data_IF_003635483076
#
_entry.id   IF_003635483076
#
_cell.length_a   1.000
_cell.length_b   1.000
_cell.length_c   1.000
_cell.angle_alpha   90.00
_cell.angle_beta   90.00
_cell.angle_gamma   90.00
#
_symmetry.space_group_name_H-M   'P 1'
#
loop_
_entity.id
_entity.type
_entity.pdbx_description
1 polymer ?
#
# COMPACT_ATOMS: atom_id res chain seq x y z
N UNK A 1 -15.69 13.53 12.35
CA UNK A 1 -14.79 12.32 11.78
C UNK A 1 -14.55 12.66 10.05
N UNK A 2 -13.14 12.53 9.83
CA UNK A 2 -12.90 12.43 8.57
C UNK A 2 -12.86 11.46 8.08
N UNK A 3 -13.62 10.66 6.73
CA UNK A 3 -13.91 9.92 6.17
C UNK A 3 -12.21 9.38 5.37
N UNK A 4 -12.10 8.14 5.46
CA UNK A 4 -10.85 7.67 5.07
C UNK A 4 -11.42 6.20 4.31
N UNK A 5 -10.61 6.33 3.28
CA UNK A 5 -11.07 5.43 2.25
C UNK A 5 -9.39 4.74 1.69
N UNK A 6 -9.34 3.28 1.93
CA UNK A 6 -8.45 2.40 1.40
C UNK A 6 -8.62 1.72 0.40
N UNK A 7 -7.56 1.35 -0.55
CA UNK A 7 -7.84 0.96 -1.50
C UNK A 7 -6.64 0.14 -1.92
N UNK A 8 -6.58 -1.25 -2.83
CA UNK A 8 -5.45 -1.82 -3.08
C UNK A 8 -5.86 -2.21 -4.33
N UNK A 9 -4.77 -1.67 -5.54
CA UNK A 9 -4.92 -1.63 -6.82
C UNK A 9 -3.32 -2.47 -7.38
N UNK A 10 -3.99 -2.64 -8.40
CA UNK A 10 -2.80 -4.03 -9.12
C UNK A 10 -2.70 -3.03 -10.55
N UNK A 11 -1.49 -2.95 -10.62
CA UNK A 11 -1.06 -2.45 -11.88
C UNK A 11 -0.90 -3.50 -12.71
N UNK A 12 -1.64 -3.28 -14.50
CA UNK A 12 -1.81 -4.15 -15.49
C UNK A 12 -0.54 -4.02 -16.89
N UNK A 13 0.13 -4.55 -16.79
CA UNK A 13 0.71 -4.51 -17.67
C UNK A 13 0.48 -4.40 -19.15
N UNK A 14 0.11 -6.06 -19.51
CA UNK A 14 -0.84 -6.44 -20.58
C UNK A 14 -1.77 -5.37 -21.04
N UNK A 15 -0.92 -4.96 -22.27
CA UNK A 15 -2.04 -4.08 -23.14
C UNK A 15 -1.74 -2.48 -22.58
N UNK A 16 -1.11 -2.48 -21.47
CA UNK A 16 -0.51 -0.79 -21.01
C UNK A 16 -0.71 0.14 -22.34
N UNK A 17 -1.60 1.19 -22.24
CA UNK A 17 -1.37 2.27 -23.13
C UNK A 17 -1.95 3.67 -22.30
N UNK A 18 -0.79 4.37 -22.56
CA UNK A 18 -0.86 5.99 -21.75
C UNK A 18 -1.47 7.27 -22.20
N UNK A 19 -1.80 6.89 -23.86
CA UNK A 19 -2.34 7.93 -24.09
C UNK A 19 -3.45 7.96 -25.31
N UNK A 20 -4.63 7.54 -25.45
CA UNK A 20 -5.68 7.55 -24.17
C UNK A 20 -5.09 6.48 -23.10
N UNK A 21 -4.93 6.62 -21.75
CA UNK A 21 -4.91 5.49 -20.96
C UNK A 21 -5.70 4.26 -20.89
N UNK A 22 -5.62 3.15 -21.52
CA UNK A 22 -6.80 2.09 -20.93
C UNK A 22 -7.08 2.14 -20.23
N UNK A 23 -8.62 1.88 -19.88
CA UNK A 23 -9.92 2.19 -18.75
C UNK A 23 -9.23 0.79 -17.91
N UNK A 24 -8.62 -0.63 -18.41
CA UNK A 24 -8.93 -1.37 -17.63
C UNK A 24 -7.07 -2.05 -17.31
N UNK A 25 -6.76 -0.77 -17.16
CA UNK A 25 -5.01 -0.72 -16.36
C UNK A 25 -4.92 -1.26 -15.12
N UNK A 26 -5.99 -1.32 -14.45
CA UNK A 26 -5.69 -1.35 -12.87
C UNK A 26 -7.20 -2.44 -12.86
N UNK A 27 -6.72 -3.01 -11.48
CA UNK A 27 -7.38 -4.46 -10.90
C UNK A 27 -7.25 -3.88 -9.21
N UNK A 28 -8.82 -3.90 -8.97
CA UNK A 28 -8.89 -3.71 -7.57
C UNK A 28 -9.10 -5.25 -6.57
N UNK A 29 -8.95 -6.28 -6.62
CA UNK A 29 -8.76 -7.52 -6.10
C UNK A 29 -9.31 -7.66 -4.70
N UNK A 30 -8.85 -6.37 -3.93
CA UNK A 30 -9.36 -6.79 -2.45
C UNK A 30 -10.98 -5.40 -2.70
N UNK A 31 -11.64 -5.61 -1.80
CA UNK A 31 -12.76 -4.09 -1.90
C UNK A 31 -11.98 -3.03 -0.94
N UNK A 32 -12.77 -2.18 -1.34
CA UNK A 32 -12.33 -1.07 -0.62
C UNK A 32 -12.73 -0.86 0.89
N UNK A 33 -12.26 -0.32 1.67
CA UNK A 33 -12.08 -0.61 3.09
C UNK A 33 -12.35 1.27 3.72
N UNK A 34 -13.87 1.62 4.05
CA UNK A 34 -14.22 2.77 4.54
C UNK A 34 -14.64 2.98 5.93
N UNK A 35 -13.74 4.26 6.40
CA UNK A 35 -13.29 4.02 7.78
C UNK A 35 -13.90 5.56 8.48
N UNK A 36 -14.75 5.57 9.29
CA UNK A 36 -14.46 7.33 10.10
C UNK A 36 -13.57 6.68 11.29
N UNK A 37 -12.63 8.57 10.79
CA UNK A 37 -11.43 8.47 12.49
C UNK A 37 -12.07 9.36 12.94
N UNK A 38 -11.76 9.20 14.30
CA UNK A 38 -12.07 9.86 15.37
C UNK A 38 -11.04 11.49 15.19
N UNK A 39 -10.99 12.77 15.56
CA UNK A 39 -10.70 13.63 15.09
C UNK A 39 -9.64 14.65 16.57
N UNK A 40 -8.61 14.33 16.95
CA UNK A 40 -7.89 13.83 15.56
C UNK A 40 -7.02 12.34 16.52
N UNK A 41 -7.03 12.05 14.60
CA UNK A 41 -6.43 10.11 14.65
C UNK A 41 -5.79 9.79 13.93
N UNK A 42 -5.64 8.30 14.07
CA UNK A 42 -4.39 7.62 13.09
C UNK A 42 -5.10 6.20 12.66
N UNK A 43 -4.79 6.36 11.08
CA UNK A 43 -4.98 5.17 10.80
C UNK A 43 -3.58 4.31 10.09
N UNK A 44 -4.17 2.74 10.78
CA UNK A 44 -2.98 1.85 10.13
C UNK A 44 -3.59 1.18 9.66
N UNK A 45 -3.72 1.15 7.66
CA UNK A 45 -4.35 -0.19 6.81
C UNK A 45 -3.50 -1.17 6.83
N UNK A 46 -4.05 -2.38 6.67
CA UNK A 46 -3.48 -3.57 6.51
C UNK A 46 -2.18 -3.92 5.59
N UNK A 47 -1.07 -4.02 5.64
CA UNK A 47 -0.16 -4.05 5.23
C UNK A 47 0.04 -5.83 4.29
N UNK A 48 -0.03 -5.95 2.70
CA UNK A 48 -0.22 -7.52 2.55
C UNK A 48 1.17 -7.12 1.69
N UNK A 49 1.97 -7.63 1.39
CA UNK A 49 3.37 -7.73 0.38
C UNK A 49 3.05 -7.89 -0.70
N UNK A 50 2.37 -8.88 -0.76
CA UNK A 50 1.90 -9.37 -1.87
C UNK A 50 0.17 -10.02 -2.22
N UNK A 51 -0.15 -9.62 -2.75
CA UNK A 51 -1.78 -9.89 -3.39
C UNK A 51 -1.93 -11.12 -4.65
N UNK A 52 -3.00 -11.47 -4.48
CA UNK A 52 -3.47 -12.42 -5.90
C UNK A 52 -3.97 -11.53 -6.48
N UNK A 53 -4.40 -11.74 -7.61
CA UNK A 53 -5.03 -11.32 -8.35
C UNK A 53 -5.52 -12.18 -9.61
N UNK A 54 -7.11 -11.85 -10.06
CA UNK A 54 -7.72 -12.91 -11.56
C UNK A 54 -7.27 -11.73 -12.23
N UNK A 55 -6.75 -11.72 -13.70
CA UNK A 55 -6.76 -11.26 -14.74
C UNK A 55 -7.33 -11.98 -16.15
N UNK A 56 -7.89 -11.98 -17.14
CA UNK A 56 -8.60 -12.83 -17.73
C UNK A 56 -8.86 -14.34 -17.68
N UNK A 57 -8.96 -14.52 -16.57
CA UNK A 57 -9.55 -15.62 -15.74
C UNK A 57 -8.40 -16.38 -15.94
N UNK A 58 -6.75 -15.81 -15.68
CA UNK A 58 -5.99 -16.25 -15.31
C UNK A 58 -5.31 -15.54 -14.03
N UNK A 59 -4.73 -16.33 -12.71
CA UNK A 59 -4.75 -15.90 -11.44
C UNK A 59 -3.27 -15.74 -11.39
N UNK A 60 -2.69 -14.48 -10.93
CA UNK A 60 -0.98 -14.02 -10.57
C UNK A 60 -1.08 -13.60 -9.16
N UNK A 61 -0.22 -13.61 -8.91
CA UNK A 61 0.33 -12.71 -7.76
C UNK A 61 0.72 -11.02 -8.03
N UNK A 62 1.22 -10.32 -7.26
CA UNK A 62 1.43 -9.18 -7.33
C UNK A 62 2.25 -8.14 -6.09
N UNK A 63 3.35 -7.31 -6.24
CA UNK A 63 4.05 -7.47 -5.42
C UNK A 63 3.73 -5.90 -4.85
N UNK A 64 3.47 -5.59 -3.83
CA UNK A 64 3.51 -3.61 -3.38
C UNK A 64 4.25 -3.30 -4.04
N UNK A 65 4.45 -2.38 -4.68
CA UNK A 65 5.53 -1.05 -4.97
C UNK A 65 5.86 0.66 -4.11
N UNK A 66 4.19 0.65 -3.54
CA UNK A 66 4.04 2.17 -2.53
C UNK A 66 2.67 2.30 -1.88
N UNK A 67 2.82 3.40 -0.99
CA UNK A 67 1.28 3.56 -1.13
C UNK A 67 1.24 5.25 -1.60
N UNK A 68 0.30 5.71 -1.56
CA UNK A 68 -0.56 7.17 -2.04
C UNK A 68 -1.38 7.37 -1.06
N UNK A 69 -1.26 8.71 -0.69
CA UNK A 69 -2.13 9.60 0.35
C UNK A 69 -2.53 10.76 -0.05
N UNK A 70 -3.62 11.20 -0.07
CA UNK A 70 -4.18 12.31 -0.42
C UNK A 70 -5.61 12.59 -0.19
N UNK A 71 -5.73 13.75 -0.15
CA UNK A 71 -7.04 14.87 0.27
C UNK A 71 -7.70 15.19 -0.77
N UNK A 72 -7.02 15.40 -1.81
CA UNK A 72 -7.14 16.15 -2.87
C UNK A 72 -6.73 17.20 -3.50
N UNK A 73 -5.87 17.65 -2.26
CA UNK A 73 -5.46 19.22 -2.20
C UNK A 73 -3.62 19.13 -2.38
N UNK A 74 -3.53 17.93 -1.69
CA UNK A 74 -2.58 17.51 -0.95
C UNK A 74 -2.24 15.99 -1.20
N UNK A 75 -1.04 15.66 -1.34
CA UNK A 75 -0.75 13.88 -1.18
C UNK A 75 0.90 13.84 -1.21
N UNK A 76 1.20 12.61 -0.99
CA UNK A 76 2.12 11.75 -0.52
C UNK A 76 2.49 10.65 -0.75
N UNK A 77 3.05 10.08 -1.31
CA UNK A 77 3.90 8.51 -1.63
C UNK A 77 4.94 7.45 -0.74
N UNK A 78 4.46 7.28 0.09
CA UNK A 78 5.46 6.12 1.11
C UNK A 78 6.04 4.98 0.79
N UNK A 79 7.24 4.37 0.54
CA UNK A 79 7.52 3.27 0.48
C UNK A 79 6.72 1.95 0.74
N UNK A 80 6.77 0.93 0.03
CA UNK A 80 6.34 -0.26 0.22
C UNK A 80 6.50 -0.52 1.87
N UNK A 81 5.78 -1.20 2.64
CA UNK A 81 5.72 -1.24 4.13
C UNK A 81 4.52 -1.32 4.95
N UNK A 82 4.76 -0.80 6.36
CA UNK A 82 3.81 -0.59 7.33
C UNK A 82 3.73 0.85 6.98
N UNK A 83 2.07 1.51 7.09
CA UNK A 83 2.16 3.00 7.14
C UNK A 83 1.17 2.95 7.92
N UNK A 84 1.67 4.16 9.17
CA UNK A 84 0.29 5.05 9.74
C UNK A 84 -0.16 6.26 9.98
N UNK A 85 -0.42 6.30 9.53
CA UNK A 85 -1.05 7.80 8.82
C UNK A 85 -2.10 8.83 9.67
N UNK A 86 -1.81 9.94 9.57
CA UNK A 86 -2.30 10.84 10.68
C UNK A 86 -3.25 11.26 9.87
N UNK A 87 -4.58 11.57 10.51
CA UNK A 87 -6.25 12.09 9.74
C UNK A 87 -6.13 13.55 10.56
N UNK A 88 -6.37 14.10 9.78
CA UNK A 88 -6.58 15.55 10.19
C UNK A 88 -8.18 15.61 9.94
N UNK A 89 -8.47 16.73 9.58
CA UNK A 89 -9.96 17.18 9.51
C UNK A 89 -11.03 17.20 7.66
N UNK A 90 -9.84 16.70 6.92
CA UNK A 90 -10.21 16.77 5.59
C UNK A 90 -10.14 14.99 5.89
N UNK A 91 -11.19 14.35 5.02
CA UNK A 91 -10.39 13.15 3.82
C UNK A 91 -9.78 12.47 3.77
N UNK A 92 -9.69 11.37 3.99
CA UNK A 92 -8.32 11.08 3.08
C UNK A 92 -8.67 9.66 1.93
N UNK A 93 -7.93 9.09 1.00
CA UNK A 93 -7.95 8.57 -0.23
C UNK A 93 -6.26 7.76 0.34
N UNK A 94 -6.39 6.46 0.63
CA UNK A 94 -4.98 5.72 0.92
C UNK A 94 -5.25 4.58 -0.06
N UNK A 95 -4.29 4.40 -0.82
CA UNK A 95 -4.07 3.80 -1.79
C UNK A 95 -2.95 2.94 -1.55
N UNK A 96 -3.01 1.28 -1.45
CA UNK A 96 -2.07 0.64 -1.78
C UNK A 96 -1.29 -0.09 -3.34
N UNK A 97 -0.11 0.44 -4.45
CA UNK A 97 -0.07 0.38 -5.29
C UNK A 97 0.66 -1.03 -5.62
N UNK A 98 0.27 -2.25 -6.42
CA UNK A 98 0.53 -3.86 -6.75
C UNK A 98 1.07 -3.37 -7.88
N UNK A 99 2.18 -4.54 -8.30
CA UNK A 99 2.45 -4.66 -9.72
C UNK A 99 3.09 -6.40 -9.88
N UNK A 100 2.38 -7.30 -10.97
CA UNK A 100 2.65 -8.30 -11.17
C UNK A 100 3.94 -8.75 -10.82
N UNK A 101 4.18 -10.03 -10.24
CA UNK A 101 5.20 -10.70 -9.89
C UNK A 101 4.97 -11.85 -11.39
N UNK A 102 6.12 -11.63 -12.08
CA UNK A 102 6.41 -12.67 -13.76
C UNK A 102 6.72 -12.11 -14.84
N UNK A 103 6.84 -10.81 -14.83
CA UNK A 103 6.75 -9.74 -15.65
C UNK A 103 5.94 -9.68 -16.58
N UNK A 104 6.26 -9.36 -18.32
CA UNK A 104 5.34 -8.93 -19.22
C UNK A 104 5.25 -9.98 -20.28
N UNK A 105 5.08 -11.11 -19.32
CA UNK A 105 5.54 -12.52 -20.57
C UNK A 105 6.36 -13.09 -20.84
N UNK A 106 7.20 -14.09 -21.34
CA UNK A 106 7.68 -14.61 -21.80
C UNK A 106 8.70 -14.30 -23.05
N UNK A 107 9.81 -13.66 -22.78
CA UNK A 107 10.53 -13.37 -24.05
C UNK A 107 10.73 -11.54 -24.66
N UNK A 108 9.95 -10.70 -23.65
CA UNK A 108 9.81 -9.39 -23.89
C UNK A 108 10.62 -8.91 -22.47
N UNK A 109 12.03 -8.46 -23.23
CA UNK A 109 12.64 -7.00 -22.57
C UNK A 109 12.42 -5.98 -22.79
N UNK A 110 11.03 -5.46 -22.18
CA UNK A 110 10.74 -4.48 -21.94
C UNK A 110 10.45 -4.11 -20.62
N UNK A 111 10.57 -2.38 -20.15
CA UNK A 111 9.65 -1.50 -18.75
C UNK A 111 8.49 -1.07 -19.36
N UNK A 112 7.38 -1.17 -18.60
CA UNK A 112 6.39 0.09 -18.32
C UNK A 112 6.97 0.79 -17.76
N UNK A 113 6.68 2.14 -18.11
CA UNK A 113 6.70 3.48 -17.76
C UNK A 113 5.31 4.08 -17.83
N UNK A 114 5.23 5.05 -16.39
CA UNK A 114 4.00 5.94 -15.86
C UNK A 114 4.67 6.80 -15.13
N UNK A 115 3.61 7.96 -14.85
CA UNK A 115 3.99 9.15 -14.36
C UNK A 115 2.54 9.11 -13.77
N UNK A 116 2.92 9.05 -12.11
CA UNK A 116 2.08 9.57 -11.00
C UNK A 116 2.04 11.03 -10.12
N UNK A 117 0.52 11.00 -9.99
CA UNK A 117 0.48 12.66 -9.28
C UNK A 117 -0.23 11.98 -8.02
N UNK A 118 0.63 12.80 -6.47
CA UNK A 118 0.34 12.69 -5.42
C UNK A 118 -0.83 13.50 -5.11
N UNK A 119 -0.97 14.59 -5.62
CA UNK A 119 -2.24 15.21 -5.34
C UNK A 119 -3.61 14.50 -5.64
N UNK A 120 -3.69 14.18 -6.99
CA UNK A 120 -4.62 13.43 -7.74
C UNK A 120 -4.62 11.56 -7.04
N UNK A 121 -3.41 10.80 -6.23
CA UNK A 121 -3.57 9.50 -6.10
C UNK A 121 -3.65 8.70 -7.14
N UNK A 122 -3.39 8.98 -8.41
CA UNK A 122 -3.45 8.42 -9.43
C UNK A 122 -2.63 8.77 -10.60
N UNK A 123 -2.36 7.44 -11.58
CA UNK A 123 -1.49 7.70 -12.90
C UNK A 123 -1.78 8.92 -13.70
N UNK A 124 -1.18 9.30 -14.41
CA UNK A 124 -1.03 10.85 -15.22
C UNK A 124 -1.35 10.43 -16.92
N UNK A 125 -1.84 11.10 -17.87
CA UNK A 125 -1.76 10.80 -19.03
C UNK A 125 -1.00 12.02 -20.02
N UNK A 126 0.62 12.26 -18.71
CA UNK A 126 1.12 13.18 -19.36
C UNK A 126 2.29 12.61 -20.02
N UNK A 127 2.93 13.57 -21.40
CA UNK A 127 3.92 13.72 -21.59
C UNK A 127 5.68 13.91 -20.88
N UNK A 128 6.08 12.97 -20.53
CA UNK A 128 6.68 13.29 -19.18
C UNK A 128 8.20 12.76 -18.80
N UNK A 129 8.66 12.13 -20.12
CA UNK A 129 10.11 11.39 -19.81
C UNK A 129 10.35 11.55 -21.75
N UNK A 130 11.65 11.63 -21.53
CA UNK A 130 13.07 11.66 -22.75
C UNK A 130 13.71 10.41 -22.82
N UNK A 131 13.35 9.82 -23.78
CA UNK A 131 15.19 8.61 -23.57
C UNK A 131 15.84 9.03 -24.02
N UNK A 132 17.23 9.72 -23.44
CA UNK A 132 18.33 10.06 -23.95
C UNK A 132 18.89 9.25 -24.46
N UNK A 133 19.14 8.26 -24.05
CA UNK A 133 20.04 7.04 -24.81
C UNK A 133 19.85 7.10 -26.30
N UNK A 134 18.28 6.75 -26.47
CA UNK A 134 17.74 6.59 -27.47
C UNK A 134 16.41 7.44 -27.83
N UNK A 135 16.76 8.74 -28.53
CA UNK A 135 15.12 9.81 -28.61
C UNK A 135 14.42 8.92 -29.75
N UNK A 136 14.53 8.07 -30.41
CA UNK A 136 13.34 7.60 -31.25
C UNK A 136 12.32 6.48 -30.32
N UNK A 137 12.75 6.53 -28.80
CA UNK A 137 11.45 5.69 -28.15
C UNK A 137 10.76 6.55 -27.65
N UNK A 138 10.90 7.87 -27.67
CA UNK A 138 10.48 8.54 -26.75
C UNK A 138 9.06 8.92 -27.14
N UNK A 139 8.33 8.87 -27.61
CA UNK A 139 6.99 8.97 -28.43
C UNK A 139 6.13 7.57 -28.35
N UNK A 140 7.34 6.76 -28.09
CA UNK A 140 6.90 5.16 -27.13
C UNK A 140 6.71 5.24 -26.06
N UNK A 141 7.52 5.53 -25.09
CA UNK A 141 7.59 5.89 -23.92
C UNK A 141 6.25 7.06 -23.58
N UNK A 142 6.25 7.46 -24.16
CA UNK A 142 5.05 8.82 -23.73
C UNK A 142 3.70 8.25 -24.04
N UNK A 143 3.62 7.48 -25.12
CA UNK A 143 1.90 7.57 -25.96
C UNK A 143 1.58 5.84 -25.20
N UNK A 144 2.64 4.91 -25.65
CA UNK A 144 2.45 3.71 -25.01
C UNK A 144 2.51 2.92 -23.43
N UNK A 145 3.28 3.80 -23.17
CA UNK A 145 4.15 3.32 -21.80
C UNK A 145 5.41 2.48 -21.49
N UNK A 146 5.68 2.26 -22.65
CA UNK A 146 6.58 0.64 -23.09
C UNK A 146 7.89 1.27 -23.80
N UNK A 147 9.16 1.03 -22.81
CA UNK A 147 10.10 1.28 -23.52
C UNK A 147 10.92 0.08 -23.41
N UNK A 148 11.29 -0.46 -24.69
CA UNK A 148 11.90 -2.00 -25.05
C UNK A 148 14.04 -1.68 -24.53
N UNK A 149 13.97 -2.84 -23.94
CA UNK A 149 15.45 -2.38 -23.29
C UNK A 149 16.33 -3.79 -23.82
N UNK A 150 15.83 -4.17 -25.33
CA UNK A 150 16.77 -5.10 -25.84
C UNK A 150 18.52 -4.15 -25.78
N UNK A 151 18.84 -3.05 -25.55
CA UNK A 151 19.80 -2.12 -25.46
C UNK A 151 19.40 -1.65 -24.03
N UNK A 152 20.67 -1.07 -23.39
CA UNK A 152 20.29 -0.36 -21.96
C UNK A 152 19.83 1.19 -22.35
N UNK A 153 18.88 1.49 -21.53
CA UNK A 153 18.09 3.21 -21.96
C UNK A 153 18.50 3.85 -20.25
N UNK A 154 18.78 5.31 -21.25
CA UNK A 154 18.38 6.15 -19.94
C UNK A 154 17.18 7.01 -20.44
N UNK A 155 16.08 7.47 -18.96
CA UNK A 155 15.29 8.01 -19.30
C UNK A 155 14.61 9.32 -18.16
N UNK A 156 15.06 10.42 -18.65
CA UNK A 156 14.84 11.82 -18.06
C UNK A 156 13.17 11.73 -18.23
N UNK A 157 12.97 12.50 -16.69
CA UNK A 157 11.69 12.70 -16.57
C UNK A 157 11.61 14.40 -16.16
N UNK A 158 10.85 14.77 -16.92
CA UNK A 158 10.29 16.16 -17.07
C UNK A 158 10.58 16.70 -15.38
N UNK A 159 11.13 18.10 -15.02
CA UNK A 159 10.53 18.72 -14.26
C UNK A 159 9.08 18.75 -13.80
N UNK A 160 8.34 19.52 -14.66
CA UNK A 160 7.14 19.41 -14.54
C UNK A 160 6.28 18.76 -15.60
N UNK A 161 4.99 18.57 -15.17
CA UNK A 161 3.75 18.05 -16.72
C UNK A 161 2.74 18.86 -16.37
N UNK A 162 1.71 18.84 -17.32
CA UNK A 162 0.74 19.40 -17.80
C UNK A 162 -0.62 19.51 -17.00
N UNK A 163 -0.98 18.21 -16.55
CA UNK A 163 -2.00 17.53 -15.91
C UNK A 163 -2.33 17.78 -14.58
N UNK A 164 -1.10 18.11 -13.56
CA UNK A 164 -0.51 18.45 -11.93
C UNK A 164 0.28 19.97 -12.33
N UNK A 165 -0.13 20.43 -11.18
CA UNK A 165 0.89 21.46 -10.45
C UNK A 165 1.98 20.60 -9.51
N UNK A 166 2.36 19.58 -9.54
CA UNK A 166 3.41 19.27 -8.63
C UNK A 166 4.74 18.64 -9.23
N UNK A 167 6.00 19.26 -9.06
CA UNK A 167 6.84 19.05 -9.69
C UNK A 167 7.62 17.79 -9.46
N UNK A 168 8.46 16.91 -10.22
CA UNK A 168 9.14 16.04 -10.34
C UNK A 168 9.69 15.66 -9.15
N UNK A 169 9.32 14.74 -8.29
CA UNK A 169 10.02 14.47 -6.88
C UNK A 169 11.09 13.10 -7.22
N UNK A 170 10.90 12.20 -7.40
CA UNK A 170 11.09 10.99 -7.40
C UNK A 170 10.95 9.78 -8.78
N UNK A 171 11.71 8.60 -8.80
CA UNK A 171 11.31 7.77 -9.44
C UNK A 171 11.20 6.44 -8.56
N UNK A 172 9.88 5.72 -8.42
CA UNK A 172 9.58 4.69 -8.02
C UNK A 172 10.17 3.46 -9.28
N UNK A 173 11.20 2.50 -9.31
CA UNK A 173 11.15 1.70 -10.00
C UNK A 173 11.15 0.07 -9.11
N UNK A 174 10.91 -1.07 -9.94
CA UNK A 174 10.92 -2.44 -9.44
C UNK A 174 11.05 -3.08 -10.89
N UNK A 175 12.46 -3.62 -10.85
CA UNK A 175 12.87 -3.94 -12.27
C UNK A 175 13.55 -3.87 -13.54
N UNK A 176 13.26 -2.18 -12.78
CA UNK A 176 13.62 -1.34 -14.20
C UNK A 176 15.03 -0.48 -14.24
N UNK A 177 15.48 -0.36 -12.96
CA UNK A 177 17.08 0.17 -12.80
C UNK A 177 17.19 0.68 -11.68
N UNK A 178 17.96 1.61 -11.93
CA UNK A 178 18.47 2.26 -10.87
C UNK A 178 18.19 3.84 -10.79
N UNK A 179 17.68 5.14 -10.21
CA UNK A 179 17.20 6.33 -10.47
C UNK A 179 18.58 6.77 -9.76
N UNK A 180 18.98 8.23 -10.64
CA UNK A 180 19.76 9.40 -10.26
C UNK A 180 18.91 10.49 -10.42
N UNK A 181 18.60 11.25 -9.42
CA UNK A 181 18.04 12.58 -9.94
C UNK A 181 16.46 12.10 -10.83
N UNK A 182 16.44 13.43 -11.69
CA UNK A 182 14.97 12.59 -12.59
C UNK A 182 15.69 12.01 -13.79
N UNK A 183 16.68 10.93 -13.88
CA UNK A 183 17.06 10.68 -14.88
C UNK A 183 16.90 8.79 -13.99
N UNK A 184 16.31 7.97 -14.59
CA UNK A 184 17.05 6.09 -14.75
C UNK A 184 17.39 5.94 -15.65
N UNK A 185 18.06 4.64 -15.12
CA UNK A 185 19.50 3.97 -15.93
C UNK A 185 18.61 2.43 -15.92
N UNK A 186 18.32 2.36 -16.78
CA UNK A 186 17.35 0.68 -17.58
C UNK A 186 18.54 0.01 -17.80
N UNK A 187 19.51 -0.94 -17.47
CA UNK A 187 19.74 -2.22 -18.02
C UNK A 187 19.35 -2.78 -18.94
N UNK A 188 20.21 -3.51 -19.88
CA UNK A 188 19.71 -4.42 -20.84
C UNK A 188 19.47 -5.68 -20.81
N UNK A 189 17.81 -5.96 -20.71
CA UNK A 189 16.77 -6.97 -20.92
C UNK A 189 16.50 -6.76 -19.45
N UNK A 190 16.10 -5.51 -19.03
CA UNK A 190 15.46 -5.01 -17.85
C UNK A 190 14.22 -5.36 -18.10
N UNK A 191 12.70 -5.88 -17.22
CA UNK A 191 11.97 -5.88 -17.38
C UNK A 191 11.34 -5.87 -16.07
N UNK A 192 9.79 -5.13 -15.60
CA UNK A 192 9.51 -4.26 -14.37
C UNK A 192 8.55 -3.05 -14.91
N UNK A 193 8.78 -1.95 -14.38
CA UNK A 193 8.27 -0.73 -13.85
C UNK A 193 8.96 0.38 -13.41
N UNK A 194 8.87 1.37 -14.11
CA UNK A 194 9.55 2.75 -13.32
C UNK A 194 8.62 3.91 -13.52
N UNK A 195 8.36 4.29 -12.50
CA UNK A 195 7.14 5.35 -12.04
C UNK A 195 8.02 7.01 -11.68
N UNK A 196 7.37 7.99 -12.60
CA UNK A 196 8.11 9.34 -11.96
C UNK A 196 6.50 9.29 -11.08
N UNK A 197 6.90 10.06 -10.33
CA UNK A 197 6.14 10.62 -9.00
C UNK A 197 6.40 12.12 -9.27
N UNK A 198 5.20 12.89 -9.61
CA UNK A 198 5.12 14.86 -9.16
C UNK A 198 4.33 14.05 -7.63
N UNK A 199 4.89 14.89 -6.47
CA UNK A 199 5.38 15.25 -5.53
C UNK A 199 5.63 16.35 -4.89
N UNK A 200 4.93 16.96 -4.37
CA UNK A 200 5.58 18.32 -3.38
C UNK A 200 6.30 18.31 -2.34
N UNK A 201 7.61 19.02 -1.82
CA UNK A 201 8.60 18.37 -0.87
C UNK A 201 8.07 18.11 0.34
N UNK A 202 7.49 19.34 0.39
CA UNK A 202 6.68 19.76 2.09
C UNK A 202 5.21 20.08 2.23
N UNK A 203 4.90 18.75 1.93
CA UNK A 203 3.44 18.58 2.58
C UNK A 203 3.62 17.91 4.01
N UNK A 204 2.84 18.98 4.91
CA UNK A 204 2.16 18.67 6.05
C UNK A 204 0.83 17.98 5.80
N UNK A 205 0.90 16.58 5.83
CA UNK A 205 -0.25 15.98 6.12
C UNK A 205 -0.61 16.36 7.87
N UNK A 206 -1.53 16.41 8.28
CA UNK A 206 -1.45 16.78 9.59
C UNK A 206 -0.65 16.22 10.54
N UNK A 207 0.65 16.00 10.87
CA UNK A 207 1.35 15.34 11.98
C UNK A 207 0.38 16.09 12.88
N UNK A 208 -0.16 14.96 14.58
CA UNK A 208 -0.77 16.14 15.86
C UNK A 208 0.69 15.63 16.47
N UNK A 209 1.19 17.25 16.77
CA UNK A 209 2.11 17.37 18.23
C UNK A 209 1.46 16.35 18.98
N UNK A 210 1.97 15.40 19.84
CA UNK A 210 1.70 14.80 20.50
C UNK A 210 1.38 15.28 21.93
N UNK A 211 1.67 16.68 22.34
CA UNK A 211 2.14 17.41 23.23
C UNK A 211 1.18 18.42 23.11
N UNK A 212 0.12 18.69 22.03
CA UNK A 212 -0.99 19.67 21.95
C UNK A 212 -2.07 19.08 22.02
N UNK A 213 -2.28 18.05 22.08
CA UNK A 213 -3.48 17.56 22.72
C UNK A 213 -3.40 15.98 22.69
N UNK A 214 -4.03 15.57 24.15
CA UNK A 214 -3.86 14.48 24.35
C UNK A 214 -4.01 13.08 23.51
N UNK A 215 -3.16 12.65 22.60
CA UNK A 215 -3.82 12.59 21.31
C UNK A 215 -4.18 10.59 21.92
N UNK A 216 -4.87 10.60 21.00
CA UNK A 216 -5.86 8.84 20.98
C UNK A 216 -4.76 7.87 20.01
N UNK A 217 -4.48 7.04 20.69
CA UNK A 217 -3.91 6.28 19.86
C UNK A 217 -4.49 5.00 19.56
N UNK A 218 -5.37 4.25 18.30
CA UNK A 218 -6.02 4.03 18.23
C UNK A 218 -5.49 2.65 16.98
N UNK A 219 -5.31 1.49 17.10
CA UNK A 219 -5.13 0.10 15.95
C UNK A 219 -6.02 -0.36 16.06
N UNK A 220 -6.56 -0.24 14.83
CA UNK A 220 -7.64 -1.46 14.48
C UNK A 220 -6.91 -2.73 14.22
N UNK A 221 -7.08 -3.96 14.92
CA UNK A 221 -7.13 -5.02 14.16
C UNK A 221 -8.16 -6.08 13.80
N UNK A 222 -8.21 -5.85 12.84
CA UNK A 222 -9.88 -6.77 11.79
C UNK A 222 -10.71 -6.25 11.84
N UNK A 223 -11.81 -6.40 10.87
CA UNK A 223 -12.55 -5.55 10.42
C UNK A 223 -12.83 -5.05 9.25
N UNK A 224 -12.93 -5.90 7.94
CA UNK A 224 -13.17 -5.75 6.96
C UNK A 224 -14.63 -7.05 6.35
N UNK A 225 -15.38 -6.18 6.20
CA UNK A 225 -16.99 -6.77 5.24
C UNK A 225 -17.50 -7.44 6.10
N UNK A 226 -18.85 -7.76 6.48
CA UNK A 226 -19.96 -9.12 6.87
C UNK A 226 -19.54 -8.89 8.03
N UNK A 227 -20.28 -8.52 8.88
CA UNK A 227 -20.54 -8.24 10.54
C UNK A 227 -20.15 -9.83 11.20
N UNK A 228 -18.57 -9.74 11.24
CA UNK A 228 -17.66 -10.65 11.84
C UNK A 228 -17.00 -9.39 12.88
N UNK A 229 -17.20 -9.89 14.52
CA UNK A 229 -15.74 -8.75 14.58
C UNK A 229 -15.03 -8.90 15.11
N UNK A 230 -14.26 -8.19 16.06
CA UNK A 230 -12.47 -7.56 16.09
C UNK A 230 -12.45 -6.94 17.15
N UNK A 231 -11.07 -6.43 17.40
CA UNK A 231 -11.09 -5.90 19.03
C UNK A 231 -10.65 -4.15 18.42
N UNK A 232 -10.76 -3.19 19.58
CA UNK A 232 -10.09 -1.77 19.05
C UNK A 232 -9.90 -1.61 20.59
N UNK A 233 -8.54 -1.23 20.60
CA UNK A 233 -7.44 -0.82 21.41
C UNK A 233 -8.05 0.59 22.08
N UNK A 234 -8.76 1.20 23.67
CA UNK A 234 -8.79 2.01 24.08
C UNK A 234 -7.47 2.43 25.65
N UNK A 235 -6.98 2.93 25.50
CA UNK A 235 -6.11 3.77 26.45
C UNK A 235 -5.38 2.09 26.79
N UNK A 236 -4.74 2.00 25.83
CA UNK A 236 -3.78 0.51 26.01
C UNK A 236 -4.64 -0.65 26.77
N UNK A 237 -6.23 -0.48 26.42
CA UNK A 237 -6.79 -1.87 27.07
C UNK A 237 -7.62 -2.17 25.87
N UNK A 238 -7.38 -3.74 25.30
CA UNK A 238 -8.31 -3.99 24.14
C UNK A 238 -10.13 -4.02 24.75
N UNK A 239 -10.36 -3.63 24.02
CA UNK A 239 -12.05 -3.69 23.91
C UNK A 239 -12.76 -4.72 22.58
N UNK A 240 -13.25 -5.78 23.09
CA UNK A 240 -14.07 -6.80 22.13
C UNK A 240 -15.55 -6.49 21.15
N UNK A 241 -15.02 -6.69 19.66
CA UNK A 241 -16.12 -7.09 19.23
C UNK A 241 -16.92 -8.62 18.82
N UNK A 242 -17.69 -8.87 18.94
CA UNK A 242 -18.23 -10.10 18.63
C UNK A 242 -18.39 -10.70 17.58
N UNK A 243 -18.15 -11.83 17.28
CA UNK A 243 -18.02 -12.98 18.31
C UNK A 243 -16.30 -13.33 18.43
N UNK A 244 -15.80 -12.72 17.67
CA UNK A 244 -14.16 -12.76 17.93
C UNK A 244 -13.10 -11.81 18.56
N UNK A 245 -14.00 -11.14 19.17
CA UNK A 245 -13.29 -10.02 20.06
C UNK A 245 -12.62 -11.02 21.40
N UNK A 246 -12.84 -11.44 22.33
CA UNK A 246 -12.05 -12.50 23.08
C UNK A 246 -10.90 -13.31 22.23
N UNK A 247 -10.94 -13.47 21.18
CA UNK A 247 -10.13 -14.22 20.48
C UNK A 247 -9.03 -12.92 20.39
N UNK A 248 -9.09 -12.32 19.92
CA UNK A 248 -8.56 -10.97 18.80
C UNK A 248 -7.89 -10.20 20.05
N UNK A 249 -8.39 -10.22 21.67
CA UNK A 249 -7.89 -9.89 22.43
C UNK A 249 -6.23 -10.15 22.93
N UNK A 250 -6.43 -11.70 23.28
CA UNK A 250 -5.89 -12.79 23.48
C UNK A 250 -4.76 -12.87 22.99
N UNK A 251 -4.71 -12.82 21.34
CA UNK A 251 -3.88 -12.67 20.46
C UNK A 251 -2.77 -11.32 20.37
N UNK A 252 -4.05 -10.41 20.57
CA UNK A 252 -2.91 -8.73 20.29
C UNK A 252 -2.23 -8.88 21.76
N UNK A 253 -3.19 -9.28 23.18
CA UNK A 253 -1.96 -9.67 24.41
C UNK A 253 -1.20 -10.54 24.64
N UNK A 254 -0.80 -11.31 23.75
CA UNK A 254 -0.08 -12.36 23.51
C UNK A 254 1.53 -11.65 22.82
N UNK A 255 1.04 -11.30 21.64
CA UNK A 255 1.92 -10.72 20.38
C UNK A 255 2.43 -9.39 21.83
N UNK A 256 1.66 -8.76 22.29
CA UNK A 256 2.64 -7.78 23.38
C UNK A 256 3.72 -8.41 24.57
N UNK A 257 3.26 -9.16 24.96
CA UNK A 257 3.86 -9.70 25.74
C UNK A 257 4.87 -10.35 25.08
N UNK A 258 4.95 -11.04 24.46
CA UNK A 258 5.78 -11.82 23.44
C UNK A 258 7.00 -10.65 23.12
N UNK A 259 6.47 -9.77 22.71
CA UNK A 259 7.45 -8.74 22.04
C UNK A 259 7.93 -7.99 23.17
N UNK A 260 7.48 -7.33 24.61
CA UNK A 260 8.05 -7.21 25.40
C UNK A 260 9.05 -8.06 26.23
N UNK A 261 9.00 -9.18 26.39
CA UNK A 261 9.86 -10.20 26.94
C UNK A 261 11.46 -10.38 25.84
N UNK A 262 11.19 -9.99 24.95
CA UNK A 262 12.64 -9.81 24.26
C UNK A 262 13.97 -9.09 24.81
N UNK A 263 13.47 -8.16 25.98
CA UNK A 263 14.02 -7.42 26.66
C UNK A 263 14.34 -7.93 28.40
N UNK A 264 14.15 -9.65 28.13
CA UNK A 264 14.21 -10.14 29.60
C UNK A 264 15.47 -11.08 29.26
N UNK A 265 15.60 -11.76 30.31
CA UNK A 265 16.77 -12.81 30.53
C UNK A 265 16.09 -14.13 29.83
N UNK A 266 17.29 -14.89 29.47
CA UNK A 266 16.61 -16.70 28.47
C UNK A 266 15.77 -17.00 29.38
N UNK A 267 15.60 -17.34 30.21
CA UNK A 267 14.86 -18.13 30.95
C UNK A 267 13.46 -17.49 31.19
N UNK A 268 13.44 -16.04 30.81
CA UNK A 268 11.95 -15.58 31.73
C UNK A 268 11.10 -15.23 30.37
N UNK A 269 11.75 -14.98 29.41
CA UNK A 269 11.51 -14.79 27.92
C UNK A 269 10.92 -15.76 27.38
N UNK A 270 11.46 -17.10 27.64
CA UNK A 270 10.82 -18.54 27.22
C UNK A 270 9.35 -18.93 28.08
N UNK A 271 9.81 -18.06 29.46
CA UNK A 271 8.72 -18.76 30.28
C UNK A 271 7.14 -17.57 30.23
N UNK A 272 7.25 -16.65 29.42
CA UNK A 272 7.10 -15.88 29.67
C UNK A 272 6.11 -16.16 28.06
N UNK A 273 6.85 -16.33 26.67
CA UNK A 273 6.40 -16.85 25.52
C UNK A 273 5.52 -18.24 25.77
N UNK A 274 5.49 -19.06 26.67
CA UNK A 274 4.84 -20.00 26.56
C UNK A 274 3.48 -20.26 27.72
N UNK A 275 3.24 -19.04 28.46
CA UNK A 275 2.40 -18.35 29.00
C UNK A 275 1.12 -17.77 27.86
N UNK A 276 2.00 -16.84 27.26
CA UNK A 276 1.23 -15.73 26.16
C UNK A 276 0.81 -17.42 25.01
N UNK A 277 1.29 -18.30 24.62
CA UNK A 277 0.96 -19.09 23.78
C UNK A 277 -0.01 -20.30 24.63
N UNK A 278 0.13 -20.39 25.99
CA UNK A 278 -1.14 -21.28 26.39
C UNK A 278 -2.21 -20.48 26.23
N UNK A 279 -2.59 -19.17 26.79
CA UNK A 279 -2.98 -17.99 26.79
C UNK A 279 -3.70 -18.12 25.13
N UNK A 280 -3.18 -17.77 24.38
CA UNK A 280 -4.28 -17.80 22.78
C UNK A 280 -4.47 -18.98 22.47
N UNK A 281 -4.03 -20.15 23.16
CA UNK A 281 -4.83 -21.84 22.92
C UNK A 281 -5.83 -21.69 23.79
N UNK A 282 -6.21 -21.44 24.96
CA UNK A 282 -7.60 -21.33 25.61
C UNK A 282 -8.17 -20.67 25.29
N UNK A 283 -8.07 -19.22 24.85
CA UNK A 283 -9.08 -18.54 24.14
C UNK A 283 -9.97 -18.62 22.60
N UNK A 284 -8.72 -19.90 21.71
CA UNK A 284 -9.15 -20.64 20.83
C UNK A 284 -10.04 -21.57 20.88
N UNK A 285 -9.73 -22.80 22.25
CA UNK A 285 -10.42 -23.32 22.95
C UNK A 285 -12.15 -22.88 23.20
N UNK A 286 -12.52 -22.08 23.61
CA UNK A 286 -13.40 -21.02 24.06
C UNK A 286 -14.00 -20.45 23.08
N UNK A 287 -13.75 -19.66 21.97
CA UNK A 287 -13.98 -19.64 20.78
C UNK A 287 -14.42 -20.35 19.67
N UNK A 288 -14.01 -21.65 19.41
CA UNK A 288 -14.70 -22.40 18.40
C UNK A 288 -15.94 -22.92 18.40
N UNK A 289 -16.10 -23.55 19.90
CA UNK A 289 -17.65 -24.27 20.08
C UNK A 289 -18.79 -23.11 20.13
N UNK A 290 -18.25 -21.73 20.48
CA UNK A 290 -19.58 -20.56 20.46
C UNK A 290 -19.73 -20.01 18.74
N UNK A 291 -18.73 -20.47 18.09
CA UNK A 291 -18.70 -20.29 16.69
C UNK A 291 -19.87 -21.23 16.08
N UNK A 292 -19.31 -22.22 16.36
CA UNK A 292 -20.22 -23.82 16.08
C UNK A 292 -21.87 -23.43 16.16
N UNK A 293 -22.00 -23.39 17.63
CA UNK A 293 -23.56 -22.81 17.80
C UNK A 293 -24.21 -21.87 17.27
N UNK A 294 -23.63 -21.04 16.84
CA UNK A 294 -24.24 -19.35 15.86
C UNK A 294 -24.35 -20.15 14.72
N UNK A 295 -23.29 -21.00 13.95
CA UNK A 295 -23.79 -20.91 12.35
C UNK A 295 -24.88 -22.32 12.55
N UNK A 296 -25.45 -23.01 13.70
CA UNK A 296 -26.19 -24.10 13.50
C UNK A 296 -27.66 -23.38 13.38
N UNK A 297 -27.89 -22.22 14.11
CA UNK A 297 -28.98 -21.32 14.34
C UNK A 297 -29.49 -20.44 13.16
N UNK A 298 -28.82 -20.75 11.75
CA UNK A 298 -29.05 -20.15 10.59
C UNK A 298 -29.50 -20.96 9.36
#
# INVERSE_FOLDING_TARGET
MPHVSVHYKVIIPAGHHRQPRNANGELEPYPSSEVDVDEPGNISPLYVPEIQYTYNGATGMAHMLFWSVTDGTQGQTYPAGTLTQSVGSSPLTITAWYYPTGGDGPGRTVIIDDAFSAIKGDFIDDTFVTVTSDPSLTSQANVVGVVPTAKAQTLQASASVNSTPEPFSKWISYGAGTANNNVIDVPAGATGIAIAVYEKSDINIPKIDPDAFGAIYGTIIGGVAVDGGGAIIINGKPHPIDPWGPLMINLVNASLASAASKHLGRSTQAEMQKIAAQSVLEAIKVAVPKIEKKMIKK
#
